data_IF_357438592183
#
_entry.id   IF_357438592183
#
_cell.length_a   1.000
_cell.length_b   1.000
_cell.length_c   1.000
_cell.angle_alpha   90.00
_cell.angle_beta   90.00
_cell.angle_gamma   90.00
#
_symmetry.space_group_name_H-M   'P 1'
#
loop_
_entity.id
_entity.type
_entity.pdbx_description
1 polymer ?
#
# COMPACT_ATOMS: atom_id res chain seq x y z
N UNK A 1 -60.60 36.91 -26.14
CA UNK A 1 -61.74 36.78 -27.08
C UNK A 1 -61.20 35.21 -27.80
N UNK A 2 -61.95 33.97 -27.68
CA UNK A 2 -62.26 32.79 -28.10
C UNK A 2 -60.86 32.16 -28.16
N UNK A 3 -60.55 30.76 -27.73
CA UNK A 3 -60.74 29.26 -28.72
C UNK A 3 -60.90 29.23 -27.03
N UNK A 4 -61.97 27.66 -26.96
CA UNK A 4 -62.35 26.45 -26.01
C UNK A 4 -61.52 24.89 -26.64
N UNK A 5 -61.26 24.46 -26.40
CA UNK A 5 -61.09 22.79 -26.25
C UNK A 5 -61.64 22.08 -27.51
N UNK A 6 -60.76 20.78 -27.46
CA UNK A 6 -61.44 19.67 -27.34
C UNK A 6 -60.14 19.00 -27.20
N UNK A 7 -60.29 17.80 -26.32
CA UNK A 7 -59.46 16.93 -25.83
C UNK A 7 -60.01 15.34 -27.08
N UNK A 8 -59.25 14.63 -27.44
CA UNK A 8 -59.24 13.43 -27.89
C UNK A 8 -57.83 12.62 -27.58
N UNK A 9 -57.82 11.96 -27.21
CA UNK A 9 -56.65 10.76 -26.72
C UNK A 9 -57.65 9.87 -28.16
N UNK A 10 -57.10 8.79 -28.48
CA UNK A 10 -56.46 7.94 -28.53
C UNK A 10 -54.78 6.44 -29.07
N UNK A 11 -54.72 5.56 -29.01
CA UNK A 11 -53.95 4.99 -29.88
C UNK A 11 -52.55 5.17 -29.61
N UNK A 12 -51.33 4.62 -28.68
CA UNK A 12 -50.45 3.76 -28.48
C UNK A 12 -50.24 2.73 -30.14
N UNK A 13 -49.45 3.39 -30.87
CA UNK A 13 -49.37 2.35 -32.22
C UNK A 13 -47.92 1.46 -31.57
N UNK A 14 -47.59 0.80 -31.17
CA UNK A 14 -46.51 0.25 -30.75
C UNK A 14 -45.32 -0.30 -32.23
N UNK A 15 -44.79 0.65 -32.43
CA UNK A 15 -43.82 0.55 -33.34
C UNK A 15 -42.68 0.40 -32.62
N UNK A 16 -42.37 -1.20 -32.98
CA UNK A 16 -40.66 -2.25 -32.41
C UNK A 16 -39.41 -1.46 -33.52
N UNK A 17 -39.26 -0.45 -32.92
CA UNK A 17 -37.67 -0.50 -33.11
C UNK A 17 -36.43 -0.94 -32.63
N UNK A 18 -36.21 -1.96 -33.63
CA UNK A 18 -35.66 -3.06 -32.72
C UNK A 18 -34.52 -1.74 -33.14
N UNK A 19 -33.01 -2.01 -31.94
CA UNK A 19 -31.84 -1.87 -31.79
C UNK A 19 -31.06 -1.97 -32.93
N UNK A 20 -30.58 -1.30 -33.29
CA UNK A 20 -29.40 -1.40 -34.59
C UNK A 20 -27.99 -1.73 -33.54
N UNK A 21 -27.75 -2.79 -33.29
CA UNK A 21 -26.51 -3.04 -33.04
C UNK A 21 -25.70 -3.03 -33.65
N UNK A 22 -24.95 -1.67 -33.79
CA UNK A 22 -23.59 -1.02 -34.84
C UNK A 22 -22.52 -1.53 -33.89
N UNK A 23 -22.20 -3.01 -33.63
CA UNK A 23 -20.74 -3.22 -34.04
C UNK A 23 -20.04 -2.05 -34.59
N UNK A 24 -19.54 -1.47 -33.35
CA UNK A 24 -18.17 -0.39 -33.74
C UNK A 24 -17.28 -1.79 -33.62
N UNK A 25 -16.77 -2.31 -34.82
CA UNK A 25 -15.48 -3.29 -35.05
C UNK A 25 -15.01 -2.28 -34.23
N UNK A 26 -13.77 -2.56 -33.40
CA UNK A 26 -12.35 -1.25 -32.78
C UNK A 26 -12.34 -2.74 -33.69
N UNK A 27 -11.20 -1.79 -34.55
CA UNK A 27 -10.24 -1.99 -35.74
C UNK A 27 -9.10 -2.36 -34.63
N UNK A 28 -8.59 -3.78 -34.80
CA UNK A 28 -7.53 -4.43 -34.01
C UNK A 28 -6.40 -3.79 -34.22
N UNK A 29 -5.69 -3.23 -33.30
CA UNK A 29 -4.50 -1.98 -32.78
C UNK A 29 -3.45 -3.18 -33.44
N UNK A 30 -2.34 -2.34 -34.24
CA UNK A 30 -1.76 -3.50 -35.36
C UNK A 30 -0.73 -3.78 -34.09
N UNK A 31 -0.38 -5.72 -34.05
CA UNK A 31 0.86 -5.93 -33.26
C UNK A 31 1.67 -5.76 -33.50
N UNK A 32 2.52 -4.06 -32.94
CA UNK A 32 3.57 -3.73 -33.43
C UNK A 32 5.08 -4.15 -32.93
N UNK A 33 5.59 -5.06 -33.22
CA UNK A 33 6.97 -5.66 -32.77
C UNK A 33 8.13 -5.02 -32.85
N UNK A 34 8.24 -4.96 -31.74
CA UNK A 34 9.93 -4.48 -31.67
C UNK A 34 11.10 -4.85 -31.32
N UNK A 35 12.41 -5.03 -32.03
CA UNK A 35 13.48 -5.93 -31.91
C UNK A 35 14.30 -5.27 -30.45
N UNK A 36 14.33 -6.00 -29.37
CA UNK A 36 14.97 -5.26 -28.23
C UNK A 36 16.62 -4.41 -28.50
N UNK A 37 17.06 -3.13 -28.53
CA UNK A 37 18.28 -2.84 -28.09
C UNK A 37 18.93 -3.26 -27.01
N UNK A 38 18.60 -3.54 -25.91
CA UNK A 38 19.43 -4.37 -25.31
C UNK A 38 18.89 -5.97 -24.73
N UNK A 39 20.04 -6.36 -24.42
CA UNK A 39 19.66 -7.65 -23.53
C UNK A 39 20.43 -7.36 -22.32
N UNK A 40 19.36 -7.40 -21.46
CA UNK A 40 20.05 -7.40 -20.03
C UNK A 40 20.41 -8.71 -19.71
N UNK A 41 21.05 -9.01 -18.83
CA UNK A 41 21.11 -10.39 -18.14
C UNK A 41 20.61 -10.41 -17.05
N UNK A 42 19.98 -11.55 -16.37
CA UNK A 42 19.25 -11.48 -14.82
C UNK A 42 19.87 -11.49 -13.96
N UNK A 43 19.48 -10.39 -12.79
CA UNK A 43 21.09 -10.19 -11.96
C UNK A 43 20.33 -10.73 -10.49
N UNK A 44 20.74 -11.10 -9.71
CA UNK A 44 20.21 -11.02 -8.09
C UNK A 44 20.24 -10.33 -7.61
N UNK A 45 19.22 -9.70 -7.01
CA UNK A 45 18.97 -8.32 -6.16
C UNK A 45 18.84 -8.94 -4.84
N UNK A 46 19.61 -8.82 -4.05
CA UNK A 46 19.68 -8.50 -2.30
C UNK A 46 18.62 -7.36 -1.86
N UNK A 47 17.64 -7.56 -0.63
CA UNK A 47 17.12 -6.62 -0.03
C UNK A 47 17.96 -5.98 0.79
N UNK A 48 18.95 -5.94 1.46
CA UNK A 48 19.71 -5.68 2.63
C UNK A 48 18.68 -5.67 3.54
N UNK A 49 17.96 -6.89 4.14
CA UNK A 49 16.92 -6.93 5.19
C UNK A 49 17.09 -8.55 5.56
N UNK A 50 17.93 -9.40 4.95
CA UNK A 50 18.12 -10.74 5.26
C UNK A 50 18.61 -11.05 6.67
N UNK A 51 19.49 -10.13 7.20
CA UNK A 51 20.15 -10.22 8.86
C UNK A 51 19.29 -9.26 9.79
N UNK A 52 18.19 -9.08 9.61
CA UNK A 52 17.09 -8.45 10.32
C UNK A 52 16.06 -9.42 10.66
N UNK A 53 15.31 -9.12 11.85
CA UNK A 53 13.96 -9.82 11.85
C UNK A 53 13.18 -8.18 12.39
N UNK A 54 11.47 -8.94 11.58
CA UNK A 54 10.57 -8.18 11.86
C UNK A 54 9.82 -7.85 12.93
N UNK A 55 10.19 -6.94 13.59
CA UNK A 55 9.25 -6.58 15.12
C UNK A 55 7.96 -5.79 14.98
N UNK A 56 7.63 -4.90 13.40
CA UNK A 56 6.69 -4.76 13.25
C UNK A 56 6.35 -4.36 11.99
N UNK A 57 5.07 -4.69 11.12
CA UNK A 57 4.91 -4.77 9.79
C UNK A 57 3.30 -3.91 9.76
N UNK A 58 2.93 -2.68 9.02
CA UNK A 58 1.73 -2.62 8.81
C UNK A 58 1.65 -2.00 7.45
N UNK A 59 1.02 -1.44 6.84
CA UNK A 59 0.13 -0.66 6.00
C UNK A 59 -0.01 0.67 6.02
N UNK A 60 0.78 1.57 5.85
CA UNK A 60 0.55 2.98 6.11
C UNK A 60 0.87 4.39 5.02
N UNK A 61 0.43 5.38 5.03
CA UNK A 61 0.90 6.47 4.16
C UNK A 61 1.65 7.20 5.17
N UNK A 62 2.87 7.73 4.70
CA UNK A 62 3.90 8.81 4.89
C UNK A 62 4.12 9.81 4.23
N UNK A 63 4.25 10.71 4.94
CA UNK A 63 4.03 12.60 4.59
C UNK A 63 5.65 13.04 4.83
N UNK A 64 6.15 14.07 4.29
CA UNK A 64 7.39 14.10 4.75
C UNK A 64 6.60 15.81 4.62
N UNK A 65 7.11 16.99 5.57
CA UNK A 65 6.69 18.26 5.76
C UNK A 65 7.83 19.10 4.95
N UNK A 66 7.27 19.71 3.89
CA UNK A 66 8.31 20.96 3.05
C UNK A 66 8.48 22.54 3.60
N UNK A 67 9.41 22.31 4.30
CA UNK A 67 10.06 23.54 4.59
C UNK A 67 9.45 25.03 3.94
N UNK A 68 9.68 25.19 3.14
CA UNK A 68 9.35 25.83 2.55
C UNK A 68 7.90 26.82 1.78
N UNK A 69 6.93 25.27 1.50
CA UNK A 69 5.86 25.28 1.36
C UNK A 69 5.05 25.72 2.61
N UNK A 70 5.89 25.69 3.74
CA UNK A 70 5.05 25.00 5.28
C UNK A 70 4.27 24.46 5.13
N UNK A 71 4.04 23.32 3.80
CA UNK A 71 3.15 22.00 3.86
C UNK A 71 3.38 20.95 3.68
N UNK A 72 2.36 19.56 4.09
CA UNK A 72 1.99 18.21 4.21
C UNK A 72 2.50 17.52 2.49
N UNK A 73 3.96 16.47 2.27
CA UNK A 73 3.70 16.21 0.84
C UNK A 73 3.88 15.03 0.99
N UNK A 74 3.20 14.23 0.08
CA UNK A 74 3.38 12.63 0.37
C UNK A 74 3.99 12.12 0.30
N UNK A 75 4.97 11.44 1.14
CA UNK A 75 6.46 10.75 0.51
C UNK A 75 6.62 9.44 -0.02
N UNK A 76 5.30 8.48 0.28
CA UNK A 76 4.87 7.12 0.19
C UNK A 76 3.77 6.41 0.75
N UNK A 77 3.13 5.40 -0.02
CA UNK A 77 2.26 4.23 0.16
C UNK A 77 2.37 2.85 0.66
N UNK A 78 2.64 2.55 1.25
CA UNK A 78 2.91 1.06 1.36
C UNK A 78 3.30 0.24 2.84
N UNK A 79 3.93 -0.52 2.99
CA UNK A 79 4.48 -1.59 3.93
C UNK A 79 5.54 -0.93 4.72
N UNK A 80 5.45 0.05 6.56
CA UNK A 80 6.29 0.21 7.26
C UNK A 80 6.75 -0.75 7.83
N UNK A 81 7.85 -0.71 8.45
CA UNK A 81 8.67 -2.11 9.08
C UNK A 81 9.46 -1.47 9.97
N UNK A 82 9.35 -2.05 11.00
CA UNK A 82 10.54 -1.64 12.24
C UNK A 82 11.10 -3.39 12.00
N UNK A 83 12.08 -3.16 11.87
CA UNK A 83 13.41 -4.12 11.37
C UNK A 83 14.63 -4.38 12.77
N UNK A 84 14.93 -5.28 13.54
CA UNK A 84 15.83 -5.07 14.15
C UNK A 84 17.06 -6.43 13.80
N UNK A 85 18.26 -5.62 13.89
CA UNK A 85 19.55 -6.56 13.17
C UNK A 85 20.22 -7.47 14.34
N UNK A 86 20.35 -8.85 13.70
CA UNK A 86 20.70 -9.59 14.25
C UNK A 86 21.97 -9.46 15.16
N UNK A 87 23.10 -8.99 14.75
CA UNK A 87 23.81 -8.73 15.82
C UNK A 87 24.37 -7.08 16.81
N UNK A 88 23.65 -6.70 15.58
CA UNK A 88 23.72 -5.24 16.99
C UNK A 88 22.73 -4.68 17.70
N UNK A 89 21.63 -5.68 17.04
CA UNK A 89 20.20 -5.41 18.09
C UNK A 89 19.49 -3.98 17.70
N UNK A 90 19.70 -3.34 17.08
CA UNK A 90 19.38 -1.85 16.87
C UNK A 90 18.43 -2.15 15.54
N UNK A 91 17.66 -1.63 16.38
CA UNK A 91 15.65 -1.32 15.29
C UNK A 91 15.95 0.12 14.21
N UNK A 92 15.72 -0.55 13.31
CA UNK A 92 15.65 0.73 11.94
C UNK A 92 13.71 0.40 11.92
N UNK A 93 13.40 2.01 11.18
CA UNK A 93 12.50 1.86 10.44
C UNK A 93 12.90 2.38 8.54
N UNK A 94 11.67 1.09 8.60
CA UNK A 94 12.34 0.59 6.78
C UNK A 94 10.51 0.63 6.20
N UNK A 95 10.38 1.49 5.05
CA UNK A 95 9.25 1.82 4.65
C UNK A 95 9.45 1.83 3.04
N UNK A 96 8.93 0.53 2.04
CA UNK A 96 8.59 0.57 0.74
C UNK A 96 7.40 1.37 0.03
N UNK A 97 7.20 2.00 -1.18
CA UNK A 97 6.56 2.33 -1.75
C UNK A 97 5.56 1.34 -2.77
N UNK A 98 4.09 0.97 -2.49
CA UNK A 98 3.35 0.23 -3.41
C UNK A 98 4.02 0.12 -4.49
N UNK A 99 3.96 -1.14 -5.66
CA UNK A 99 4.32 -1.36 -6.99
C UNK A 99 5.97 -0.77 -7.29
N UNK A 100 6.70 0.22 -6.64
CA UNK A 100 7.60 0.59 -7.73
C UNK A 100 8.71 0.00 -6.17
N UNK A 101 8.77 -0.39 -5.12
CA UNK A 101 9.66 -0.92 -4.37
C UNK A 101 10.89 0.10 -4.11
N UNK A 102 10.53 1.44 -4.24
CA UNK A 102 11.48 1.98 -4.06
C UNK A 102 10.90 2.82 -2.08
N UNK A 103 12.45 2.63 -1.73
CA UNK A 103 12.55 3.29 -0.06
C UNK A 103 12.25 4.44 0.04
N UNK A 104 10.79 5.06 1.25
CA UNK A 104 10.54 6.09 1.21
C UNK A 104 10.87 6.45 2.82
N UNK A 105 11.34 5.93 3.48
CA UNK A 105 11.81 5.56 4.99
C UNK A 105 12.76 4.90 4.89
N UNK A 106 14.01 5.02 5.64
CA UNK A 106 14.95 4.66 5.59
C UNK A 106 16.13 5.01 7.21
N UNK A 107 15.67 4.83 8.42
CA UNK A 107 16.07 5.71 9.47
C UNK A 107 16.32 4.73 10.66
N UNK A 108 17.54 4.99 11.85
CA UNK A 108 17.46 4.05 12.57
C UNK A 108 16.53 4.93 13.57
N UNK A 109 16.18 4.40 14.90
CA UNK A 109 14.84 5.04 16.12
C UNK A 109 15.99 5.12 16.47
N UNK A 110 15.96 6.74 16.97
CA UNK A 110 17.24 6.88 18.28
C UNK A 110 16.30 7.81 19.81
N UNK A 111 16.96 8.04 20.37
CA UNK A 111 16.69 7.78 21.98
C UNK A 111 16.07 9.46 21.79
N UNK A 112 16.06 10.16 21.39
CA UNK A 112 15.48 11.64 20.87
C UNK A 112 14.31 11.71 20.41
N UNK A 113 14.09 10.59 19.58
CA UNK A 113 12.71 10.12 18.85
C UNK A 113 11.63 10.28 19.69
N UNK A 114 10.62 11.12 19.43
CA UNK A 114 9.38 11.28 19.99
C UNK A 114 7.84 11.46 19.33
N UNK A 115 7.24 10.45 19.07
CA UNK A 115 6.01 9.91 18.29
C UNK A 115 4.90 11.39 18.92
N UNK A 116 4.62 12.64 18.31
CA UNK A 116 3.64 13.06 18.77
C UNK A 116 2.37 13.34 17.48
N UNK A 117 0.72 13.11 18.41
CA UNK A 117 -0.01 13.10 17.88
C UNK A 117 -0.47 14.60 16.78
N UNK A 118 -0.82 14.45 15.49
CA UNK A 118 -1.18 15.21 14.81
C UNK A 118 -2.51 15.60 14.56
N UNK A 119 -2.74 16.53 14.76
CA UNK A 119 -4.16 17.78 14.89
C UNK A 119 -4.98 17.50 14.01
N UNK A 120 -6.35 16.63 14.57
CA UNK A 120 -7.47 16.39 13.88
C UNK A 120 -7.14 14.98 13.17
N UNK A 121 -5.70 14.32 13.49
CA UNK A 121 -6.16 13.32 13.24
C UNK A 121 -5.69 11.80 15.02
N UNK A 122 -6.53 10.84 15.01
CA UNK A 122 -6.36 10.00 16.26
C UNK A 122 -5.71 8.74 15.31
N UNK A 123 -5.49 8.61 14.05
CA UNK A 123 -4.40 7.46 13.31
C UNK A 123 -2.78 8.25 12.78
N UNK A 124 -2.61 9.17 13.40
CA UNK A 124 -1.26 9.65 12.34
C UNK A 124 -0.60 9.93 13.85
N UNK A 125 0.86 10.07 13.44
CA UNK A 125 2.21 10.26 14.14
C UNK A 125 2.93 11.46 13.60
N UNK A 126 3.63 12.14 14.20
CA UNK A 126 5.00 13.17 13.79
C UNK A 126 6.09 12.44 14.31
N UNK A 127 6.82 12.82 13.85
CA UNK A 127 8.54 12.92 14.65
C UNK A 127 9.51 13.64 13.77
N UNK A 128 10.32 13.81 14.14
CA UNK A 128 11.57 14.60 13.85
C UNK A 128 13.20 13.19 13.14
N UNK A 129 13.43 13.16 12.44
CA UNK A 129 14.57 12.64 11.89
C UNK A 129 15.53 13.64 11.57
N UNK A 130 16.60 12.86 12.40
CA UNK A 130 17.55 14.08 12.28
C UNK A 130 18.89 13.13 10.87
N UNK A 131 18.64 11.64 10.52
CA UNK A 131 19.74 11.42 9.30
C UNK A 131 19.02 9.99 8.71
N UNK A 132 17.59 10.59 7.82
CA UNK A 132 16.87 9.35 7.13
C UNK A 132 17.82 9.30 5.32
N UNK A 133 17.98 8.09 5.02
CA UNK A 133 19.32 7.91 3.93
C UNK A 133 18.39 7.33 2.83
N UNK A 134 16.64 7.54 2.47
CA UNK A 134 16.24 7.08 1.95
C UNK A 134 16.06 7.51 0.47
N UNK A 135 16.78 8.38 0.19
CA UNK A 135 17.13 9.54 -0.82
C UNK A 135 18.82 9.43 -1.22
N UNK A 136 19.71 8.53 -0.76
CA UNK A 136 20.51 8.54 -1.06
C UNK A 136 21.39 9.13 0.10
N UNK A 137 21.50 9.93 0.31
CA UNK A 137 22.66 11.04 1.42
C UNK A 137 21.14 11.23 2.46
N UNK A 138 22.39 11.50 3.65
CA UNK A 138 21.27 11.59 5.37
C UNK A 138 20.98 12.76 4.97
N UNK A 139 19.37 13.03 5.18
CA UNK A 139 19.05 14.08 4.89
C UNK A 139 17.59 14.51 6.81
N UNK A 140 17.54 15.52 7.12
CA UNK A 140 16.84 15.79 8.12
C UNK A 140 15.51 16.10 8.04
N UNK A 141 14.62 15.13 8.50
CA UNK A 141 13.09 14.95 7.93
C UNK A 141 12.04 15.27 9.11
N UNK A 142 11.24 15.82 8.81
CA UNK A 142 9.88 16.37 9.57
C UNK A 142 9.08 15.06 8.54
N UNK A 143 8.86 13.44 9.68
CA UNK A 143 7.84 13.17 9.07
C UNK A 143 6.47 12.94 9.73
N UNK A 144 5.51 12.59 8.64
CA UNK A 144 4.10 11.96 9.58
C UNK A 144 3.90 10.91 9.06
N UNK A 145 3.50 9.92 9.56
CA UNK A 145 2.54 8.69 9.27
C UNK A 145 1.21 8.49 9.47
N UNK A 146 0.28 8.02 8.47
CA UNK A 146 -0.89 7.73 9.38
C UNK A 146 -1.36 6.56 8.85
N UNK A 147 -2.38 5.54 9.29
CA UNK A 147 -2.76 4.26 9.57
C UNK A 147 -4.22 3.96 9.30
N UNK A 148 -4.44 3.05 8.44
CA UNK A 148 -6.19 2.91 8.60
C UNK A 148 -6.85 3.04 9.47
N UNK A 149 -6.69 3.11 10.77
CA UNK A 149 -7.45 3.20 11.91
C UNK A 149 -6.60 3.56 13.17
N UNK A 150 -7.58 4.31 14.22
CA UNK A 150 -6.83 4.51 15.26
C UNK A 150 -6.01 2.98 16.64
N UNK A 151 -6.14 2.20 16.67
CA UNK A 151 -6.06 1.00 17.22
C UNK A 151 -4.30 0.82 16.19
N UNK A 152 -4.35 0.47 14.80
CA UNK A 152 -3.05 0.57 14.35
C UNK A 152 -2.22 2.12 14.50
N UNK A 153 -3.10 2.66 14.37
CA UNK A 153 -2.17 4.00 15.03
C UNK A 153 -1.53 3.18 16.47
N UNK A 154 -2.39 3.56 17.38
CA UNK A 154 -1.21 2.99 18.74
C UNK A 154 -0.68 1.94 18.73
N UNK A 155 -1.20 0.55 17.92
CA UNK A 155 0.14 -0.50 18.06
C UNK A 155 1.19 0.15 17.39
N UNK A 156 1.53 0.59 15.95
CA UNK A 156 2.63 1.33 15.69
C UNK A 156 3.22 2.18 17.12
N UNK A 157 2.73 2.98 17.76
CA UNK A 157 3.23 3.82 18.89
C UNK A 157 3.57 2.84 19.66
N UNK A 158 3.47 1.78 20.49
CA UNK A 158 3.71 1.60 20.91
C UNK A 158 5.19 0.35 20.68
N UNK A 159 5.24 -0.36 19.66
CA UNK A 159 6.05 -0.76 19.14
C UNK A 159 7.51 -0.09 18.90
N UNK A 160 7.01 1.41 18.51
CA UNK A 160 8.17 1.75 18.82
C UNK A 160 8.53 2.86 19.53
N UNK A 161 8.01 2.83 20.28
CA UNK A 161 8.69 3.24 22.12
C UNK A 161 9.59 2.26 22.71
N UNK A 162 8.86 0.94 22.33
CA UNK A 162 9.68 -0.18 22.70
C UNK A 162 11.21 -0.22 21.61
N UNK A 163 11.21 -0.27 20.76
CA UNK A 163 11.95 -0.26 19.80
C UNK A 163 13.25 0.85 19.89
N UNK A 164 12.69 1.88 20.52
CA UNK A 164 13.22 3.30 21.16
C UNK A 164 14.47 3.04 22.67
N UNK A 165 13.17 2.27 23.18
CA UNK A 165 14.12 1.80 25.02
C UNK A 165 14.97 0.57 24.24
N UNK A 166 14.39 0.04 23.47
CA UNK A 166 16.07 -1.33 23.68
C UNK A 166 16.96 -0.60 22.52
N UNK A 167 16.91 0.22 21.68
CA UNK A 167 18.08 1.07 20.84
C UNK A 167 19.02 2.11 22.04
N UNK A 168 17.88 2.22 23.07
CA UNK A 168 18.83 3.33 24.00
C UNK A 168 19.62 2.48 25.14
N UNK A 169 19.19 1.06 25.03
CA UNK A 169 19.34 0.74 25.97
C UNK A 169 21.25 -0.02 25.43
N UNK A 170 20.67 -0.76 24.38
CA UNK A 170 21.79 -1.34 23.64
C UNK A 170 22.57 -0.17 23.53
N UNK A 171 22.45 0.86 22.70
CA UNK A 171 23.39 2.08 22.64
C UNK A 171 24.29 1.99 24.13
N UNK A 172 23.81 1.69 25.22
CA UNK A 172 24.44 2.06 26.58
C UNK A 172 24.96 0.85 27.04
N UNK A 173 25.33 0.05 26.21
CA UNK A 173 25.92 -1.82 26.83
C UNK A 173 25.21 -2.69 27.50
N UNK A 174 23.55 -2.07 27.82
CA UNK A 174 23.03 -2.76 28.79
C UNK A 174 22.51 -4.09 27.79
N UNK A 175 21.60 -5.49 27.95
CA UNK A 175 21.19 -6.40 27.68
C UNK A 175 20.15 -5.78 26.53
N UNK A 176 20.31 -6.31 25.14
CA UNK A 176 19.23 -6.29 24.01
C UNK A 176 18.22 -7.06 25.17
N UNK A 177 16.88 -6.17 24.23
CA UNK A 177 15.73 -7.45 24.22
C UNK A 177 14.82 -7.85 22.81
N UNK A 178 15.13 -8.97 22.73
CA UNK A 178 14.27 -9.55 21.57
C UNK A 178 12.78 -9.21 21.27
N UNK A 179 12.99 -7.64 20.35
CA UNK A 179 11.21 -7.31 20.00
C UNK A 179 10.29 -7.98 18.74
N UNK A 180 11.19 -9.31 18.12
CA UNK A 180 10.75 -9.93 17.11
C UNK A 180 9.26 -10.94 18.00
N UNK A 181 8.28 -10.93 17.44
CA UNK A 181 7.44 -11.52 17.74
C UNK A 181 7.20 -12.99 17.00
N UNK A 182 7.23 -14.19 17.84
CA UNK A 182 7.62 -15.29 17.71
C UNK A 182 6.52 -15.72 16.39
N UNK A 183 7.50 -15.79 14.97
CA UNK A 183 6.42 -16.35 13.78
C UNK A 183 5.51 -17.62 14.00
N UNK A 184 3.94 -17.01 14.24
CA UNK A 184 3.07 -18.13 13.99
C UNK A 184 3.33 -18.26 12.46
N UNK A 185 3.57 -19.76 12.02
CA UNK A 185 2.92 -20.35 11.12
C UNK A 185 1.82 -20.13 10.62
N UNK A 186 1.54 -19.35 9.59
CA UNK A 186 0.42 -18.59 9.23
C UNK A 186 0.74 -19.13 7.42
N UNK A 187 0.12 -19.65 6.44
CA UNK A 187 -0.25 -20.32 5.42
C UNK A 187 0.11 -19.16 4.27
N UNK A 188 1.35 -19.50 3.52
CA UNK A 188 1.03 -18.93 2.23
C UNK A 188 -0.32 -19.22 1.42
N UNK A 189 -1.19 -17.75 1.18
CA UNK A 189 -2.21 -17.98 0.30
C UNK A 189 -1.73 -16.99 -1.11
N UNK A 190 -1.53 -17.61 -1.81
CA UNK A 190 -1.59 -16.37 -3.35
C UNK A 190 -2.24 -16.54 -3.71
N UNK A 191 -3.02 -15.66 -3.80
CA UNK A 191 -4.30 -15.11 -4.31
C UNK A 191 -3.76 -14.34 -6.04
N UNK A 192 -3.30 -15.32 -6.91
CA UNK A 192 -2.78 -15.33 -8.35
C UNK A 192 -3.93 -16.69 -9.12
N UNK A 193 -5.19 -16.10 -9.24
CA UNK A 193 -5.64 -17.14 -10.73
C UNK A 193 -6.72 -16.37 -11.43
N UNK A 194 -6.55 -16.34 -12.63
CA UNK A 194 -7.59 -15.83 -13.47
C UNK A 194 -8.52 -16.75 -13.75
N UNK A 195 -9.51 -15.37 -14.17
CA UNK A 195 -11.09 -16.14 -14.18
C UNK A 195 -10.75 -16.70 -15.92
N UNK A 196 -11.16 -18.08 -15.98
CA UNK A 196 -11.36 -18.69 -17.10
C UNK A 196 -13.05 -18.87 -17.40
N UNK A 197 -13.77 -18.60 -18.36
CA UNK A 197 -14.81 -18.83 -18.41
C UNK A 197 -15.28 -19.97 -18.58
N UNK A 198 -16.71 -20.96 -18.28
CA UNK A 198 -17.27 -22.19 -18.66
C UNK A 198 -19.14 -22.56 -18.64
N UNK A 199 -19.03 -22.52 -19.94
CA UNK A 199 -20.59 -22.72 -20.37
C UNK A 199 -21.21 -23.47 -19.07
N UNK A 200 -21.99 -23.46 -19.39
CA UNK A 200 -23.03 -24.99 -18.82
C UNK A 200 -24.09 -25.31 -19.75
N UNK A 201 -23.79 -26.53 -20.32
CA UNK A 201 -25.01 -27.11 -21.07
C UNK A 201 -24.51 -28.36 -19.87
N UNK A 202 -25.86 -28.94 -19.22
CA UNK A 202 -27.27 -30.13 -19.14
C UNK A 202 -28.02 -29.84 -18.29
N UNK A 203 -29.06 -30.31 -19.04
CA UNK A 203 -30.40 -31.01 -18.35
C UNK A 203 -31.01 -32.23 -19.25
N UNK A 204 -30.47 -33.31 -18.46
CA UNK A 204 -31.33 -34.81 -19.29
C UNK A 204 -32.27 -35.35 -18.95
N UNK A 205 -32.89 -36.16 -19.92
CA UNK A 205 -34.14 -36.72 -19.68
C UNK A 205 -34.25 -37.64 -18.34
N UNK A 206 -35.68 -37.40 -17.31
CA UNK A 206 -36.08 -38.61 -17.48
C UNK A 206 -37.03 -38.44 -16.62
N UNK A 207 -38.51 -38.63 -17.42
CA UNK A 207 -40.03 -39.12 -17.11
C UNK A 207 -40.67 -40.27 -18.50
N UNK A 208 -40.14 -41.51 -18.08
CA UNK A 208 -41.40 -42.48 -18.62
C UNK A 208 -42.69 -42.88 -17.59
N UNK A 209 -43.51 -42.36 -18.35
CA UNK A 209 -44.68 -43.27 -18.29
C UNK A 209 -45.74 -42.77 -18.97
#
# INVERSE_FOLDING_TARGET
MADQEKQTKPTVEEQNATPKDTKEEVDASPDVHFEPVIRLAKVEVKTLEEDEDVVFKMRAKLYRFDKAGSEWKERGTGEMKLLQHHDSHLVRVLMRREKTFKICANHLITDDMTLSPNIGSDRSWVWNVAADISDGEPQQELLAIRFANSENAQLFKTKFDLARESNAKVRNGEPHQDLAEPKKEDDEQSDDKPKADQEKKAEENATKE
#
